data_IF_878244649594
#
_entry.id   IF_878244649594
#
_cell.length_a   1.000
_cell.length_b   1.000
_cell.length_c   1.000
_cell.angle_alpha   90.00
_cell.angle_beta   90.00
_cell.angle_gamma   90.00
#
_symmetry.space_group_name_H-M   'P 1'
#
loop_
_entity.id
_entity.type
_entity.pdbx_description
1 polymer ?
#
# COMPACT_ATOMS: atom_id res chain seq x y z
N UNK A 1 -5.83 2.07 -42.40
CA UNK A 1 -6.04 3.30 -42.12
C UNK A 1 -7.04 4.17 -41.06
N UNK A 2 -6.66 3.92 -39.83
CA UNK A 2 -7.29 4.34 -38.37
C UNK A 2 -6.84 3.92 -37.31
N UNK A 3 -5.53 4.07 -36.72
CA UNK A 3 -5.28 3.76 -35.05
C UNK A 3 -4.15 5.42 -34.82
N UNK A 4 -4.92 6.22 -35.14
CA UNK A 4 -4.59 7.61 -34.62
C UNK A 4 -4.89 8.33 -34.02
N UNK A 5 -6.21 7.73 -33.65
CA UNK A 5 -7.42 8.64 -32.49
C UNK A 5 -7.02 8.17 -31.23
N UNK A 6 -6.29 7.27 -31.06
CA UNK A 6 -5.98 6.68 -29.09
C UNK A 6 -4.78 7.40 -28.27
N UNK A 7 -3.64 7.64 -29.34
CA UNK A 7 -2.30 8.34 -28.35
C UNK A 7 -2.26 10.00 -28.46
N UNK A 8 -3.34 10.57 -29.23
CA UNK A 8 -3.37 12.18 -28.57
C UNK A 8 -4.43 12.16 -27.56
N UNK A 9 -5.45 11.63 -27.24
CA UNK A 9 -6.02 11.07 -25.67
C UNK A 9 -5.49 10.47 -24.75
N UNK A 10 -4.17 9.43 -25.25
CA UNK A 10 -3.61 9.15 -24.32
C UNK A 10 -2.07 10.80 -23.77
N UNK A 11 -1.59 11.03 -24.54
CA UNK A 11 -1.16 12.44 -24.43
C UNK A 11 -1.89 13.03 -23.60
N UNK A 12 -2.64 13.52 -23.85
CA UNK A 12 -3.58 15.06 -22.82
C UNK A 12 -3.90 14.28 -21.57
N UNK A 13 -4.10 12.97 -21.46
CA UNK A 13 -4.29 12.58 -20.21
C UNK A 13 -3.24 12.74 -18.92
N UNK A 14 -1.96 11.88 -19.64
CA UNK A 14 -0.64 12.26 -18.79
C UNK A 14 -0.19 13.85 -18.88
N UNK A 15 -0.33 14.52 -19.85
CA UNK A 15 -0.02 15.90 -18.92
C UNK A 15 -1.02 16.07 -18.15
N UNK A 16 -2.09 16.08 -18.00
CA UNK A 16 -3.09 16.90 -16.98
C UNK A 16 -2.69 16.04 -15.46
N UNK A 17 -2.14 14.48 -15.33
CA UNK A 17 -1.93 13.91 -14.63
C UNK A 17 -0.53 14.62 -13.85
N UNK A 18 0.27 14.81 -14.80
CA UNK A 18 1.83 15.56 -14.20
C UNK A 18 1.19 17.07 -13.85
N UNK A 19 0.80 17.52 -14.34
CA UNK A 19 0.00 19.18 -14.22
C UNK A 19 -0.77 18.76 -12.51
N UNK A 20 -1.84 17.94 -11.92
CA UNK A 20 -2.34 17.78 -11.01
C UNK A 20 -1.38 17.59 -10.19
N UNK A 21 -0.15 16.31 -9.94
CA UNK A 21 0.00 15.95 -9.31
C UNK A 21 1.47 17.29 -8.73
N UNK A 22 2.06 18.22 -9.76
CA UNK A 22 2.95 18.99 -9.47
C UNK A 22 1.77 20.21 -8.65
N UNK A 23 0.71 20.43 -9.40
CA UNK A 23 -0.10 21.33 -7.91
C UNK A 23 -0.61 20.87 -6.83
N UNK A 24 -0.55 19.97 -6.72
CA UNK A 24 -1.11 19.24 -5.43
C UNK A 24 0.24 19.63 -4.09
N UNK A 25 1.70 19.45 -4.66
CA UNK A 25 2.57 19.58 -4.18
C UNK A 25 3.37 20.56 -3.90
N UNK A 26 2.78 21.74 -4.77
CA UNK A 26 3.04 23.26 -4.25
C UNK A 26 1.38 24.23 -3.63
N UNK A 27 0.84 23.92 -3.54
CA UNK A 27 -0.55 23.62 -2.54
C UNK A 27 -0.10 23.43 -0.77
N UNK A 28 -0.50 24.77 -0.21
CA UNK A 28 -0.49 24.20 1.33
C UNK A 28 -1.15 23.21 1.92
N UNK A 29 -0.93 22.40 2.95
CA UNK A 29 -1.87 21.06 3.37
C UNK A 29 -3.32 21.36 3.46
N UNK A 30 -3.84 22.63 3.76
CA UNK A 30 -5.43 22.42 3.67
C UNK A 30 -5.97 22.62 2.25
N UNK A 31 -5.47 23.83 1.41
CA UNK A 31 -6.18 23.67 -0.34
C UNK A 31 -5.88 22.38 -0.75
N UNK A 32 -4.72 21.85 -0.37
CA UNK A 32 -4.23 20.23 -0.82
C UNK A 32 -5.20 19.01 -0.86
N UNK A 33 -5.83 19.82 0.48
CA UNK A 33 -7.00 18.40 0.88
C UNK A 33 -8.09 18.67 0.32
N UNK A 34 -8.67 19.79 -0.05
CA UNK A 34 -10.32 20.49 -0.25
C UNK A 34 -9.70 20.02 -1.96
N UNK A 35 -8.68 20.09 -2.39
CA UNK A 35 -8.07 19.85 -3.94
C UNK A 35 -8.27 18.35 -4.16
N UNK A 36 -7.80 17.54 -3.61
CA UNK A 36 -7.71 16.00 -3.40
C UNK A 36 -9.25 15.55 -3.04
N UNK A 37 -9.77 15.72 -2.55
CA UNK A 37 -11.58 15.85 -1.98
C UNK A 37 -12.19 15.95 -3.23
N UNK A 38 -11.90 16.90 -3.88
CA UNK A 38 -12.94 17.21 -5.41
C UNK A 38 -12.57 16.29 -6.55
N UNK A 39 -10.67 16.05 -6.30
CA UNK A 39 -10.20 14.96 -7.53
C UNK A 39 -11.26 13.81 -7.46
N UNK A 40 -11.74 13.15 -5.60
CA UNK A 40 -12.53 12.01 -5.64
C UNK A 40 -13.53 11.85 -5.89
N UNK A 41 -14.44 13.00 -5.73
CA UNK A 41 -15.58 13.57 -6.03
C UNK A 41 -16.22 13.13 -7.55
N UNK A 42 -14.61 14.04 -8.13
CA UNK A 42 -14.90 13.23 -9.76
C UNK A 42 -14.33 12.12 -9.96
N UNK A 43 -15.48 10.98 -10.56
CA UNK A 43 -15.19 10.00 -9.90
C UNK A 43 -14.68 9.41 -11.79
N UNK A 44 -15.22 9.93 -12.66
CA UNK A 44 -14.16 9.72 -13.79
C UNK A 44 -12.60 10.25 -13.91
N UNK A 45 -12.09 11.37 -12.92
CA UNK A 45 -10.62 11.16 -13.01
C UNK A 45 -9.64 9.99 -12.01
N UNK A 46 -10.54 9.99 -10.80
CA UNK A 46 -10.31 8.80 -10.07
C UNK A 46 -10.16 7.67 -10.53
N UNK A 47 -11.36 7.05 -11.88
CA UNK A 47 -10.63 6.03 -12.32
C UNK A 47 -10.10 5.88 -13.60
N UNK A 48 -9.50 7.36 -13.97
CA UNK A 48 -8.20 7.48 -15.19
C UNK A 48 -7.08 6.95 -14.14
N UNK A 49 -7.08 7.34 -12.98
CA UNK A 49 -5.93 7.56 -11.93
C UNK A 49 -5.61 5.83 -11.81
N UNK A 50 -6.86 5.04 -11.78
CA UNK A 50 -6.78 3.95 -11.60
C UNK A 50 -6.20 3.26 -12.39
N UNK A 51 -6.85 3.17 -13.60
CA UNK A 51 -6.76 2.08 -14.57
C UNK A 51 -5.17 2.64 -15.13
N UNK A 52 -4.68 3.74 -14.76
CA UNK A 52 -3.40 4.25 -15.54
C UNK A 52 -2.71 3.30 -14.40
N UNK A 53 -2.60 2.90 -13.32
CA UNK A 53 -1.55 2.68 -11.97
C UNK A 53 -1.84 0.90 -12.65
N UNK A 54 -2.94 0.49 -13.00
CA UNK A 54 -3.33 -1.01 -13.21
C UNK A 54 -2.88 -1.51 -14.47
N UNK A 55 -2.51 -0.54 -15.73
CA UNK A 55 -2.13 -0.94 -16.91
C UNK A 55 -0.84 -1.60 -16.92
N UNK A 56 -0.84 -3.02 -17.51
CA UNK A 56 0.34 -3.47 -17.96
C UNK A 56 0.63 -2.85 -19.13
N UNK A 57 0.47 -2.79 -20.24
CA UNK A 57 0.97 -1.44 -21.64
C UNK A 57 1.47 -0.29 -21.41
N UNK A 58 0.95 0.47 -19.87
CA UNK A 58 1.28 2.01 -19.87
C UNK A 58 2.73 2.01 -19.25
N UNK A 59 3.10 2.35 -19.96
CA UNK A 59 4.94 2.88 -19.82
C UNK A 59 4.99 4.26 -18.62
N UNK A 60 3.52 4.82 -18.43
CA UNK A 60 3.84 5.82 -17.52
C UNK A 60 2.90 5.39 -16.05
N UNK A 61 3.04 4.06 -16.04
CA UNK A 61 2.18 3.96 -14.74
C UNK A 61 2.95 4.43 -13.43
N UNK A 62 4.14 4.92 -13.60
CA UNK A 62 4.97 5.45 -11.95
C UNK A 62 4.33 6.91 -11.95
N UNK A 63 3.51 7.90 -13.16
CA UNK A 63 3.01 8.81 -12.79
C UNK A 63 1.62 8.66 -12.06
N UNK A 64 1.28 7.59 -13.06
CA UNK A 64 -0.46 7.56 -11.75
C UNK A 64 -0.52 7.36 -10.53
N UNK A 65 0.82 6.55 -10.22
CA UNK A 65 1.24 5.99 -9.38
C UNK A 65 1.72 7.22 -8.13
N UNK A 66 2.61 8.23 -8.30
CA UNK A 66 2.95 9.13 -7.59
C UNK A 66 1.83 9.68 -7.75
N UNK A 67 0.95 10.58 -8.61
CA UNK A 67 -0.27 11.45 -8.51
C UNK A 67 -1.32 10.51 -7.23
N UNK A 68 -1.72 9.06 -7.82
CA UNK A 68 -2.51 8.26 -6.58
C UNK A 68 -1.73 8.65 -4.93
N UNK A 69 -0.72 8.35 -4.98
CA UNK A 69 0.30 8.53 -3.83
C UNK A 69 -0.32 10.02 -3.29
N UNK A 70 0.48 11.18 -3.79
CA UNK A 70 0.18 13.02 -3.64
C UNK A 70 -1.53 12.88 -3.12
N UNK A 71 -2.40 12.38 -4.05
CA UNK A 71 -3.68 12.68 -3.32
C UNK A 71 -3.69 12.24 -2.15
N UNK A 72 -3.83 10.68 -1.15
CA UNK A 72 -3.89 9.99 -0.90
C UNK A 72 -2.90 10.38 0.85
N UNK A 73 -2.04 11.02 0.63
CA UNK A 73 -1.06 11.89 1.68
C UNK A 73 -1.92 12.89 1.90
N UNK A 74 -2.59 13.73 1.13
CA UNK A 74 -3.36 14.92 1.24
C UNK A 74 -4.54 14.81 1.77
N UNK A 75 -5.51 14.01 1.39
CA UNK A 75 -6.66 13.92 2.43
C UNK A 75 -6.51 13.87 3.76
N UNK A 76 -7.22 14.31 4.70
CA UNK A 76 -7.50 13.75 5.87
C UNK A 76 -7.70 12.23 5.71
N UNK A 77 -7.80 11.90 7.67
CA UNK A 77 -8.10 10.58 7.99
C UNK A 77 -9.96 10.36 7.39
N UNK A 78 -10.62 11.34 7.65
CA UNK A 78 -11.86 10.83 6.88
C UNK A 78 -12.22 10.71 5.68
N UNK A 79 -11.53 11.20 4.98
CA UNK A 79 -11.57 10.79 3.42
C UNK A 79 -10.68 10.22 2.92
N UNK A 80 -9.45 9.60 3.48
CA UNK A 80 -8.90 8.24 3.75
C UNK A 80 -9.48 7.04 3.91
N UNK A 81 -10.67 7.36 5.18
CA UNK A 81 -11.80 5.93 5.10
C UNK A 81 -12.38 6.53 4.23
N UNK A 82 -13.22 6.92 4.09
CA UNK A 82 -13.65 6.87 2.70
C UNK A 82 -13.86 5.87 1.24
N UNK A 83 -12.86 6.53 0.88
CA UNK A 83 -11.93 6.32 -0.41
C UNK A 83 -11.46 4.99 0.05
N UNK A 84 -11.01 4.56 1.32
CA UNK A 84 -11.07 2.70 1.22
C UNK A 84 -12.03 2.42 1.42
N UNK A 85 -13.98 2.61 1.98
CA UNK A 85 -14.92 2.29 1.60
C UNK A 85 -15.76 2.48 0.50
N UNK A 86 -15.58 3.14 -0.40
CA UNK A 86 -15.62 3.25 -1.50
C UNK A 86 -15.08 1.96 -2.64
N UNK A 87 -13.54 2.19 -2.54
CA UNK A 87 -12.80 1.56 -3.25
C UNK A 87 -12.16 0.22 -3.05
N UNK A 88 -12.49 -0.12 -1.78
CA UNK A 88 -11.51 -1.05 -1.20
C UNK A 88 -10.70 -2.07 -2.07
N UNK A 89 -11.48 -2.90 -2.73
CA UNK A 89 -11.08 -3.90 -4.14
C UNK A 89 -10.25 -3.13 -5.02
N UNK A 90 -10.61 -2.34 -5.25
CA UNK A 90 -9.61 -1.45 -6.09
C UNK A 90 -8.03 -1.26 -5.83
N UNK A 91 -8.10 -0.20 -4.62
CA UNK A 91 -7.07 -0.15 -3.47
C UNK A 91 -6.00 -1.76 -3.60
N UNK A 92 -6.83 -2.37 -3.28
CA UNK A 92 -6.42 -3.78 -2.54
C UNK A 92 -5.27 -4.41 -4.26
N UNK A 93 -6.15 -4.09 -5.14
CA UNK A 93 -5.61 -4.38 -6.58
C UNK A 93 -4.61 -3.41 -7.06
N UNK A 94 -4.56 -2.01 -6.74
CA UNK A 94 -3.17 -1.12 -6.73
C UNK A 94 -2.45 -1.64 -6.02
N UNK A 95 -2.29 -1.63 -4.73
CA UNK A 95 -1.51 -2.01 -3.59
C UNK A 95 -1.04 -3.43 -4.10
N UNK A 96 -1.60 -4.38 -4.72
CA UNK A 96 -0.64 -5.82 -4.89
C UNK A 96 0.10 -5.31 -6.30
N UNK A 97 -0.78 -4.86 -7.50
CA UNK A 97 0.16 -4.62 -8.27
C UNK A 97 1.33 -3.59 -8.45
N UNK A 98 1.43 -2.45 -7.28
CA UNK A 98 2.47 -1.64 -7.54
C UNK A 98 3.46 -2.87 -6.73
N UNK A 99 3.16 -3.82 -5.72
CA UNK A 99 4.22 -4.66 -5.11
C UNK A 99 4.13 -5.68 -5.58
N UNK A 100 3.91 -5.96 -6.90
CA UNK A 100 4.07 -7.70 -7.81
C UNK A 100 5.32 -6.86 -8.86
N UNK A 101 4.97 -5.31 -8.93
CA UNK A 101 5.89 -4.91 -10.06
C UNK A 101 6.95 -4.60 -9.29
N UNK A 102 6.46 -3.76 -8.58
CA UNK A 102 7.95 -3.86 -7.97
C UNK A 102 9.68 -4.60 -7.09
N UNK A 103 8.74 -5.66 -6.79
CA UNK A 103 9.30 -6.83 -6.10
C UNK A 103 10.17 -7.45 -7.50
N UNK A 104 9.53 -7.61 -8.15
CA UNK A 104 10.11 -8.04 -9.79
C UNK A 104 11.17 -7.68 -10.18
N UNK A 105 11.60 -6.17 -10.18
CA UNK A 105 12.15 -4.99 -10.37
C UNK A 105 13.47 -5.36 -9.26
N UNK A 106 13.07 -5.03 -8.41
CA UNK A 106 13.56 -5.10 -7.40
C UNK A 106 15.07 -6.76 -7.05
N UNK A 107 14.01 -7.61 -6.85
CA UNK A 107 14.69 -8.82 -6.92
C UNK A 107 15.53 -9.23 -8.35
N UNK A 108 15.39 -8.40 -9.65
CA UNK A 108 16.09 -9.12 -10.70
C UNK A 108 17.23 -7.81 -10.83
N UNK A 109 16.98 -6.43 -10.23
CA UNK A 109 17.83 -5.98 -10.76
C UNK A 109 19.06 -5.29 -9.48
N UNK A 110 18.48 -5.84 -8.18
CA UNK A 110 19.30 -5.52 -7.41
C UNK A 110 19.82 -6.67 -6.58
N UNK A 111 20.50 -8.10 -6.75
CA UNK A 111 20.36 -9.36 -6.14
C UNK A 111 20.93 -8.87 -4.91
N UNK A 112 22.07 -7.87 -4.18
CA UNK A 112 22.47 -7.52 -3.33
C UNK A 112 23.22 -6.71 -2.75
N UNK A 113 23.73 -5.62 -3.35
CA UNK A 113 24.44 -4.43 -2.76
C UNK A 113 24.44 -3.02 -3.04
N UNK A 114 23.27 -2.56 -3.49
CA UNK A 114 22.99 -1.22 -2.71
C UNK A 114 21.47 -0.53 -2.89
N UNK A 115 20.73 -0.63 -1.91
CA UNK A 115 19.70 -1.06 -1.55
C UNK A 115 19.77 0.72 -0.99
N UNK A 116 20.22 1.75 -1.04
CA UNK A 116 20.28 3.21 -0.82
C UNK A 116 19.52 3.80 -1.76
N UNK A 117 19.37 3.08 -3.35
CA UNK A 117 18.56 3.81 -4.30
C UNK A 117 17.25 3.10 -4.47
N UNK A 118 16.86 2.63 -3.15
CA UNK A 118 15.41 2.03 -3.40
C UNK A 118 14.49 3.27 -4.03
N UNK A 119 13.44 2.90 -4.92
CA UNK A 119 12.84 3.60 -5.80
C UNK A 119 11.87 4.13 -4.94
N UNK A 120 11.85 5.36 -5.54
CA UNK A 120 10.53 6.26 -4.29
C UNK A 120 9.32 5.89 -4.13
N UNK A 121 8.76 4.97 -5.34
CA UNK A 121 7.44 4.58 -5.69
C UNK A 121 7.37 3.30 -4.70
N UNK A 122 8.38 2.19 -4.51
CA UNK A 122 8.08 1.22 -3.14
C UNK A 122 8.23 2.11 -2.65
N UNK A 123 8.79 2.87 -1.77
CA UNK A 123 8.72 3.49 -0.33
C UNK A 123 7.25 4.45 -0.49
N UNK A 124 6.86 4.96 -0.96
CA UNK A 124 5.54 5.77 -1.67
C UNK A 124 4.26 4.93 -1.30
N UNK A 125 4.68 3.58 -2.31
CA UNK A 125 3.38 2.53 -1.88
C UNK A 125 3.28 2.08 -0.67
N UNK A 126 4.56 1.57 0.11
CA UNK A 126 4.41 1.10 1.34
C UNK A 126 4.12 1.91 2.70
N UNK A 127 4.64 3.57 2.49
CA UNK A 127 3.78 4.30 3.57
C UNK A 127 2.47 4.54 2.90
N UNK A 128 1.85 4.57 2.01
CA UNK A 128 0.45 4.55 1.72
C UNK A 128 -0.39 3.58 2.86
N UNK A 129 0.29 2.38 2.60
CA UNK A 129 -0.49 0.81 2.93
C UNK A 129 -0.81 1.42 4.42
N UNK A 130 0.66 1.82 5.03
CA UNK A 130 0.37 2.08 6.77
C UNK A 130 0.28 3.24 7.04
N UNK A 131 -0.12 4.33 5.97
CA UNK A 131 -1.17 5.64 6.46
C UNK A 131 -2.60 4.82 6.35
N UNK A 132 -2.95 4.00 5.55
CA UNK A 132 -4.44 3.37 5.28
C UNK A 132 -4.74 2.49 5.96
N UNK A 133 -3.69 1.18 6.88
CA UNK A 133 -3.39 1.08 8.05
C UNK A 133 -3.53 1.54 9.34
N UNK A 134 -3.42 2.41 9.21
CA UNK A 134 -3.45 3.42 10.82
C UNK A 134 -4.75 4.42 11.06
N UNK A 135 -4.75 4.76 9.79
CA UNK A 135 -6.72 5.49 9.26
C UNK A 135 -7.58 4.36 9.76
N UNK A 136 -7.01 2.88 9.95
CA UNK A 136 -8.48 2.39 10.20
C UNK A 136 -8.24 1.22 11.56
N UNK A 137 -7.16 1.75 12.35
CA UNK A 137 -6.60 0.85 13.68
C UNK A 137 -7.94 0.63 14.39
N UNK A 138 -8.86 1.98 14.55
CA UNK A 138 -9.96 1.92 15.61
C UNK A 138 -11.43 1.28 15.28
N UNK A 139 -10.93 0.54 13.96
CA UNK A 139 -12.31 -0.11 13.16
C UNK A 139 -11.50 -1.75 12.97
N UNK A 140 -11.86 -2.58 13.44
CA UNK A 140 -11.85 -4.25 13.48
C UNK A 140 -12.26 -4.93 12.19
N UNK A 141 -13.13 -4.37 11.72
CA UNK A 141 -13.71 -5.01 10.53
C UNK A 141 -13.55 -4.26 9.50
N UNK A 142 -13.01 -2.84 9.48
CA UNK A 142 -12.41 -2.38 8.05
C UNK A 142 -11.20 -3.05 8.47
N UNK A 143 -10.12 -3.04 9.18
CA UNK A 143 -8.51 -3.76 9.50
C UNK A 143 -8.65 -4.92 8.96
N UNK A 144 -9.91 -5.70 9.59
CA UNK A 144 -9.86 -7.31 9.08
C UNK A 144 -10.18 -7.40 7.37
N UNK A 145 -10.84 -6.40 6.94
CA UNK A 145 -11.31 -6.49 5.67
C UNK A 145 -10.00 -5.63 4.46
N UNK A 146 -9.31 -4.74 5.21
CA UNK A 146 -7.88 -4.32 4.39
C UNK A 146 -6.85 -5.32 4.96
N UNK A 147 -6.94 -5.87 5.95
CA UNK A 147 -5.98 -7.06 6.06
C UNK A 147 -5.74 -8.40 5.17
N UNK A 148 -7.42 -8.28 5.37
CA UNK A 148 -7.81 -9.96 4.27
C UNK A 148 -7.25 -11.03 4.09
N UNK A 149 -6.52 -11.52 5.47
CA UNK A 149 -5.25 -12.76 5.65
C UNK A 149 -3.98 -12.35 5.23
N UNK A 150 -3.63 -11.27 4.57
CA UNK A 150 -2.32 -11.12 4.26
C UNK A 150 -1.51 -9.68 4.90
N UNK A 151 -0.57 -10.00 5.37
CA UNK A 151 0.15 -9.09 6.01
C UNK A 151 1.36 -8.93 5.02
N UNK A 152 1.74 -8.88 3.58
CA UNK A 152 2.58 -9.35 2.03
C UNK A 152 3.36 -8.00 2.49
N UNK A 153 2.49 -6.18 2.85
CA UNK A 153 3.08 -5.01 3.36
C UNK A 153 4.10 -5.34 3.79
N UNK A 154 3.98 -6.05 5.64
CA UNK A 154 5.14 -6.21 6.44
C UNK A 154 6.32 -6.98 5.59
N UNK A 155 6.28 -7.72 4.76
CA UNK A 155 7.36 -8.83 4.32
C UNK A 155 8.50 -8.13 3.05
N UNK A 156 7.58 -7.15 2.44
CA UNK A 156 8.09 -5.97 2.22
C UNK A 156 8.96 -5.07 2.89
N UNK A 157 8.83 -4.60 3.69
CA UNK A 157 8.57 -3.25 4.46
C UNK A 157 9.71 -3.98 5.52
N UNK A 158 9.66 -5.36 5.65
CA UNK A 158 11.18 -6.20 6.39
C UNK A 158 12.18 -6.28 5.87
N UNK A 159 12.26 -6.34 4.34
CA UNK A 159 13.88 -6.16 3.39
C UNK A 159 13.71 -4.83 2.70
N UNK A 160 13.21 -4.12 3.29
CA UNK A 160 14.12 -2.35 3.17
C UNK A 160 14.90 -2.03 4.01
N UNK A 161 15.92 -1.59 3.33
CA UNK A 161 17.00 -1.14 4.17
C UNK A 161 16.97 -0.22 5.04
N UNK A 162 15.97 0.96 5.12
CA UNK A 162 16.00 1.98 5.43
C UNK A 162 13.95 1.95 5.49
N UNK A 163 13.63 1.71 6.84
CA UNK A 163 12.39 2.44 7.65
C UNK A 163 12.33 3.52 8.87
N UNK A 164 11.43 4.15 8.77
CA UNK A 164 10.76 4.56 9.88
C UNK A 164 10.03 4.23 10.83
N UNK A 165 10.69 4.08 12.20
CA UNK A 165 10.18 3.27 13.34
C UNK A 165 8.72 3.56 13.31
N UNK A 166 8.21 4.39 13.05
CA UNK A 166 6.91 4.98 12.62
C UNK A 166 5.63 3.66 12.11
N UNK A 167 6.52 3.54 11.39
CA UNK A 167 5.80 2.13 10.39
C UNK A 167 5.72 1.04 11.02
N UNK A 168 7.04 0.82 11.90
CA UNK A 168 6.95 -0.44 12.90
C UNK A 168 5.89 -0.69 13.38
N UNK A 169 5.78 1.14 14.52
CA UNK A 169 4.64 1.20 15.37
C UNK A 169 3.32 0.59 14.75
N UNK A 170 2.91 0.62 13.66
CA UNK A 170 1.44 0.83 13.47
C UNK A 170 1.48 -1.03 13.40
N UNK A 171 2.13 -1.99 12.35
CA UNK A 171 2.15 -3.35 13.24
C UNK A 171 2.32 -3.69 14.48
N UNK A 172 2.84 -3.38 15.36
CA UNK A 172 2.97 -3.07 16.77
C UNK A 172 1.52 -3.07 17.33
N UNK A 173 0.88 -2.16 17.01
CA UNK A 173 -0.69 -1.10 17.23
C UNK A 173 -1.59 -2.60 17.22
N UNK A 174 -1.21 -3.17 15.86
CA UNK A 174 -2.27 -4.35 15.01
C UNK A 174 -1.99 -5.54 15.80
N UNK A 175 -0.29 -5.93 16.20
CA UNK A 175 0.09 -7.28 16.87
C UNK A 175 -0.36 -7.30 18.06
N UNK A 176 -0.54 -6.13 19.08
CA UNK A 176 -1.18 -5.62 19.96
C UNK A 176 -2.72 -6.01 20.32
N UNK A 177 -2.91 -5.59 19.14
CA UNK A 177 -5.11 -5.99 18.74
C UNK A 177 -5.12 -7.00 18.87
N UNK A 178 -4.50 -7.58 17.46
CA UNK A 178 -4.92 -8.72 16.84
C UNK A 178 -3.84 -9.86 17.30
N UNK A 179 -3.50 -10.46 18.13
CA UNK A 179 -2.57 -11.50 18.73
C UNK A 179 -2.68 -12.62 17.39
N UNK A 180 -3.67 -12.92 16.67
CA UNK A 180 -3.73 -14.11 15.57
C UNK A 180 -2.82 -13.80 14.06
N UNK A 181 -2.49 -12.70 14.65
CA UNK A 181 -1.82 -12.43 13.06
C UNK A 181 0.05 -12.16 13.27
N UNK A 182 0.05 -12.74 14.88
CA UNK A 182 1.31 -12.54 15.32
C UNK A 182 2.28 -13.68 14.26
N UNK A 183 1.65 -15.08 14.03
CA UNK A 183 2.21 -16.22 13.98
C UNK A 183 2.69 -15.71 12.14
N UNK A 184 1.75 -15.48 11.49
CA UNK A 184 1.64 -14.83 9.73
C UNK A 184 2.70 -13.85 9.41
N UNK A 185 2.65 -12.65 10.68
CA UNK A 185 3.48 -11.77 10.44
C UNK A 185 5.08 -12.13 10.62
N UNK A 186 5.11 -13.13 11.47
CA UNK A 186 6.60 -13.86 11.26
C UNK A 186 7.24 -14.47 10.37
N UNK A 187 6.53 -15.31 10.04
CA UNK A 187 6.35 -16.14 9.26
C UNK A 187 7.04 -15.48 7.80
N UNK A 188 6.56 -14.36 7.70
CA UNK A 188 6.48 -12.97 6.32
C UNK A 188 7.93 -12.51 6.57
N UNK A 189 8.19 -12.28 7.95
CA UNK A 189 9.59 -11.20 8.17
C UNK A 189 10.59 -11.73 8.81
N UNK A 190 10.64 -12.68 9.19
CA UNK A 190 11.59 -13.52 9.85
C UNK A 190 13.00 -13.46 9.10
N UNK A 191 12.97 -13.67 7.80
CA UNK A 191 13.70 -12.93 6.62
C UNK A 191 13.87 -11.73 6.47
N UNK A 192 13.39 -10.79 7.37
CA UNK A 192 13.79 -9.54 6.65
C UNK A 192 15.64 -9.53 7.10
N UNK A 193 15.92 -7.84 6.62
CA UNK A 193 17.07 -7.47 6.60
C UNK A 193 17.17 -7.17 8.58
N UNK A 194 18.14 -7.19 9.01
CA UNK A 194 18.96 -6.98 10.26
C UNK A 194 19.06 -5.29 10.75
N UNK A 195 18.69 -5.26 11.45
CA UNK A 195 18.27 -3.72 12.25
C UNK A 195 16.97 -3.03 11.23
N UNK A 196 16.35 -3.47 10.73
CA UNK A 196 14.70 -3.38 10.28
C UNK A 196 13.99 -3.03 11.34
N UNK A 197 13.29 -1.95 11.75
CA UNK A 197 12.39 -2.26 12.68
C UNK A 197 11.73 -3.33 12.84
N UNK A 198 10.23 -3.10 11.64
CA UNK A 198 10.03 -4.10 10.80
C UNK A 198 9.91 -5.96 11.07
N UNK A 199 11.22 -5.69 10.56
CA UNK A 199 12.11 -7.71 10.99
C UNK A 199 12.48 -7.34 12.40
N UNK A 200 12.76 -7.11 12.71
CA UNK A 200 13.05 -7.14 14.39
C UNK A 200 11.40 -7.25 15.40
N UNK A 201 10.66 -7.05 15.10
CA UNK A 201 9.00 -6.75 15.61
C UNK A 201 8.85 -8.58 15.55
N UNK A 202 9.23 -9.04 14.66
CA UNK A 202 8.35 -10.40 14.57
C UNK A 202 9.57 -11.30 15.29
N UNK A 203 11.22 -10.77 15.44
CA UNK A 203 12.03 -11.72 16.24
C UNK A 203 11.87 -11.86 17.48
N UNK A 204 11.26 -10.78 18.02
CA UNK A 204 10.69 -10.62 19.58
C UNK A 204 9.72 -11.46 19.81
N UNK A 205 8.89 -11.98 18.72
CA UNK A 205 7.80 -12.82 19.34
C UNK A 205 8.47 -14.32 19.45
N UNK A 206 8.82 -15.06 20.38
CA UNK A 206 8.47 -16.48 21.07
C UNK A 206 8.56 -17.24 19.49
N UNK A 207 8.81 -18.29 19.13
CA UNK A 207 8.34 -19.32 18.51
C UNK A 207 7.51 -19.88 18.95
N UNK A 208 6.09 -19.95 18.59
CA UNK A 208 5.42 -21.36 19.40
C UNK A 208 6.03 -22.30 19.08
N UNK A 209 6.32 -23.50 20.28
CA UNK A 209 6.76 -24.26 20.28
C UNK A 209 5.63 -25.21 19.80
N UNK A 210 6.10 -26.56 18.88
CA UNK A 210 5.26 -27.32 18.02
C UNK A 210 4.65 -27.97 19.66
N UNK A 211 3.29 -27.63 20.06
CA UNK A 211 2.22 -28.21 21.10
C UNK A 211 1.84 -28.82 20.61
N UNK A 212 2.12 -30.15 20.88
CA UNK A 212 1.66 -31.43 20.35
C UNK A 212 0.08 -31.67 20.78
N UNK A 213 -0.91 -31.84 19.79
CA UNK A 213 -2.33 -32.27 20.08
C UNK A 213 -3.52 -30.33 20.97
N UNK A 214 -4.05 -29.95 19.71
CA UNK A 214 -5.32 -29.65 19.39
C UNK A 214 -5.92 -29.53 18.70
N UNK A 215 -6.45 -29.73 17.86
CA UNK A 215 -7.05 -29.77 17.04
C UNK A 215 -8.31 -28.87 17.06
N UNK A 216 -8.65 -27.22 16.63
CA UNK A 216 -9.58 -26.83 17.11
C UNK A 216 -10.59 -26.84 15.76
N UNK A 217 -11.40 -27.91 15.84
CA UNK A 217 -12.65 -28.29 14.66
C UNK A 217 -13.60 -26.61 15.02
N UNK A 218 -13.46 -25.69 13.94
CA UNK A 218 -14.62 -25.44 13.63
C UNK A 218 -15.83 -25.54 13.63
N UNK A 219 -16.71 -26.34 14.72
CA UNK A 219 -17.90 -26.21 14.43
C UNK A 219 -18.19 -24.72 13.85
N UNK A 220 -19.33 -25.66 12.73
CA UNK A 220 -20.20 -24.40 11.82
C UNK A 220 -21.35 -24.71 12.83
N UNK A 221 -21.75 -23.39 13.00
CA UNK A 221 -22.88 -22.90 13.08
C UNK A 221 -23.65 -23.46 12.20
N UNK A 222 -25.03 -24.34 13.13
CA UNK A 222 -25.94 -24.73 12.01
C UNK A 222 -26.96 -23.16 12.07
N UNK A 223 -27.25 -22.74 10.93
CA UNK A 223 -28.57 -21.93 10.54
C UNK A 223 -29.21 -22.89 9.28
#
# INVERSE_FOLDING_TARGET
MNAVTNDTACVDKLKLVRMMGSSLLDMDLEDASIEADKILDTETVFFWIVEGVMSEENEEHDHYGSLFYCIITRLDTSGRVTLIVRYFNILKKIICNIFTRDVKIYHVAFPRTDYDSAPCITLNACNLVVKVLRSVLDSPKLLEQLLGFDLRVAKHLSLMPRLFDSQADVFREILVKYHEFKKSFRERTERGLDGNPVANLSRSFPPKAPTEGKWYILKEEEE
#
